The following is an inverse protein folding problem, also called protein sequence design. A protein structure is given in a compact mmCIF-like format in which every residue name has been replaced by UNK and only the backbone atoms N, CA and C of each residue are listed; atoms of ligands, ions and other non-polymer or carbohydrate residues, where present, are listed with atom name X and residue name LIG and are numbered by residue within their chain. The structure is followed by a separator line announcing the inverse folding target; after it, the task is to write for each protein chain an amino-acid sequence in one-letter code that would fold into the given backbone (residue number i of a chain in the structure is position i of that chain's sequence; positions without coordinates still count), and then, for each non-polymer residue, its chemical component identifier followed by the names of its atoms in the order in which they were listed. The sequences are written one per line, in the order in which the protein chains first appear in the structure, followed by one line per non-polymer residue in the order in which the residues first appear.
data_IF_025844424469
#
_entry.id   IF_025844424469
#
_cell.length_a   1.000
_cell.length_b   1.000
_cell.length_c   1.000
_cell.angle_alpha   90.00
_cell.angle_beta   90.00
_cell.angle_gamma   90.00
#
_symmetry.space_group_name_H-M   'P 1'
#
loop_
_entity.id
_entity.type
_entity.pdbx_description
1 polymer ?
#
# COMPACT_ATOMS: atom_id res chain seq x y z
N UNK A 1 -37.38 -58.10 6.81
CA UNK A 1 -36.86 -56.51 7.77
C UNK A 1 -35.22 -56.88 7.62
N UNK A 2 -35.01 -55.60 6.77
CA UNK A 2 -33.71 -55.22 6.54
C UNK A 2 -33.33 -54.50 7.34
N UNK A 3 -32.32 -54.28 8.24
CA UNK A 3 -31.54 -53.48 9.22
C UNK A 3 -30.52 -52.64 8.48
N UNK A 4 -31.07 -51.15 8.49
CA UNK A 4 -29.95 -50.06 8.11
C UNK A 4 -28.58 -50.10 8.97
N UNK A 5 -27.81 -50.26 7.86
CA UNK A 5 -26.33 -50.16 8.09
C UNK A 5 -25.98 -49.14 9.09
N UNK A 6 -25.93 -49.00 10.57
CA UNK A 6 -25.64 -48.38 11.45
C UNK A 6 -24.30 -47.38 11.00
N UNK A 7 -24.09 -46.22 10.79
CA UNK A 7 -23.20 -45.44 10.43
C UNK A 7 -21.92 -45.48 11.32
N UNK A 8 -21.03 -45.96 10.93
CA UNK A 8 -19.41 -46.38 11.88
C UNK A 8 -18.67 -45.20 10.97
N UNK A 9 -17.98 -44.58 11.83
CA UNK A 9 -17.21 -43.45 11.87
C UNK A 9 -15.82 -44.20 10.92
N UNK A 10 -15.11 -43.64 9.70
CA UNK A 10 -13.74 -44.71 9.27
C UNK A 10 -12.98 -44.11 9.96
N UNK A 11 -11.26 -45.00 10.63
CA UNK A 11 -10.52 -44.46 11.14
C UNK A 11 -9.74 -43.46 11.20
N UNK A 12 -9.82 -42.80 12.22
CA UNK A 12 -9.07 -40.81 12.03
C UNK A 12 -10.31 -40.69 11.84
N UNK A 13 -11.50 -40.71 12.02
CA UNK A 13 -12.51 -39.44 11.90
C UNK A 13 -12.93 -39.73 13.10
N UNK A 14 -12.68 -37.96 13.93
CA UNK A 14 -13.60 -37.93 15.32
C UNK A 14 -15.47 -37.08 15.07
N UNK A 15 -16.04 -38.01 16.11
CA UNK A 15 -17.24 -37.19 15.56
C UNK A 15 -17.48 -35.97 16.35
N UNK A 16 -17.79 -35.05 15.98
CA UNK A 16 -17.67 -33.64 16.22
C UNK A 16 -19.06 -33.14 16.17
N UNK A 17 -19.78 -33.28 17.86
CA UNK A 17 -21.18 -32.81 17.87
C UNK A 17 -21.41 -31.24 17.09
N UNK A 18 -22.68 -30.94 16.77
CA UNK A 18 -23.35 -29.89 16.38
C UNK A 18 -22.73 -28.33 16.71
N UNK A 19 -22.83 -28.58 18.21
CA UNK A 19 -22.04 -27.68 18.84
C UNK A 19 -20.85 -27.32 18.59
N UNK A 20 -19.79 -28.05 18.39
CA UNK A 20 -18.62 -28.26 18.29
C UNK A 20 -18.04 -27.69 16.92
N UNK A 21 -19.49 -28.14 15.62
CA UNK A 21 -18.58 -27.57 14.53
C UNK A 21 -19.22 -26.51 14.38
N UNK A 22 -20.18 -25.70 14.91
CA UNK A 22 -20.63 -24.32 15.11
C UNK A 22 -19.38 -23.09 15.14
N UNK A 23 -18.69 -23.91 16.78
CA UNK A 23 -17.64 -23.32 17.23
C UNK A 23 -16.25 -23.30 16.20
N UNK A 24 -16.08 -24.45 16.02
CA UNK A 24 -15.01 -24.26 14.64
C UNK A 24 -15.09 -23.30 13.79
N UNK A 25 -16.69 -23.40 13.30
CA UNK A 25 -16.66 -22.10 12.23
C UNK A 25 -16.63 -21.07 12.37
N UNK A 26 -16.77 -20.79 13.70
CA UNK A 26 -16.81 -19.11 13.88
C UNK A 26 -15.08 -19.09 14.44
N UNK A 27 -14.82 -20.03 14.81
CA UNK A 27 -13.39 -19.17 15.22
C UNK A 27 -12.36 -18.95 14.07
N UNK A 28 -12.75 -20.30 12.70
CA UNK A 28 -12.20 -20.25 11.05
C UNK A 28 -12.79 -18.65 10.99
N UNK A 29 -14.10 -18.06 10.82
CA UNK A 29 -14.36 -16.99 10.28
C UNK A 29 -13.38 -15.77 10.93
N UNK A 30 -13.75 -15.71 12.73
CA UNK A 30 -12.81 -14.16 12.90
C UNK A 30 -11.36 -14.73 12.79
N UNK A 31 -10.87 -16.00 12.80
CA UNK A 31 -9.61 -16.24 12.20
C UNK A 31 -8.95 -15.46 10.82
N UNK A 32 -10.27 -15.37 9.73
CA UNK A 32 -9.83 -14.94 8.67
C UNK A 32 -10.35 -13.23 9.02
N UNK A 33 -11.23 -12.82 9.30
CA UNK A 33 -11.45 -11.44 9.96
C UNK A 33 -10.55 -10.95 10.22
N UNK A 34 -9.02 -11.05 11.55
CA UNK A 34 -8.10 -11.25 12.00
C UNK A 34 -6.62 -10.90 10.87
N UNK A 35 -7.01 -11.90 9.96
CA UNK A 35 -5.82 -12.16 8.96
C UNK A 35 -6.31 -11.03 8.10
N UNK A 36 -7.53 -10.34 7.87
CA UNK A 36 -7.87 -9.27 6.80
C UNK A 36 -7.77 -8.34 7.57
N UNK A 37 -7.85 -7.67 8.78
CA UNK A 37 -7.57 -6.58 9.48
C UNK A 37 -5.89 -6.45 9.30
N UNK A 38 -5.15 -7.15 9.82
CA UNK A 38 -3.85 -7.26 9.95
C UNK A 38 -2.94 -7.22 8.48
N UNK A 39 -3.60 -7.51 7.21
CA UNK A 39 -3.30 -6.97 6.35
C UNK A 39 -3.54 -5.47 5.67
N UNK A 40 -4.94 -5.02 6.33
CA UNK A 40 -5.29 -3.52 5.93
C UNK A 40 -4.20 -2.94 6.90
N UNK A 41 -3.74 -3.09 7.77
CA UNK A 41 -2.79 -2.44 9.29
C UNK A 41 -1.14 -2.33 8.59
N UNK A 42 -1.10 -3.57 8.04
CA UNK A 42 0.55 -3.51 7.22
C UNK A 42 0.24 -2.46 5.85
N UNK A 43 -0.80 -2.49 5.08
CA UNK A 43 -0.44 -1.90 4.12
C UNK A 43 -0.57 0.04 4.46
N UNK A 44 -1.61 -0.25 5.66
CA UNK A 44 -1.48 1.40 6.12
C UNK A 44 -0.16 1.63 6.46
N UNK A 45 0.54 0.58 7.35
CA UNK A 45 1.99 1.15 7.87
C UNK A 45 3.44 1.14 6.83
N UNK A 46 2.82 0.08 5.99
CA UNK A 46 4.08 0.84 4.25
C UNK A 46 3.60 1.86 3.55
N UNK A 47 2.23 2.20 3.40
CA UNK A 47 2.14 3.84 2.88
C UNK A 47 2.69 4.33 3.53
N UNK A 48 2.63 4.57 4.74
CA UNK A 48 3.06 6.00 6.09
C UNK A 48 4.47 5.35 5.84
N UNK A 49 5.42 4.59 5.72
CA UNK A 49 6.65 4.24 5.79
C UNK A 49 6.62 4.84 4.42
N UNK A 50 6.36 4.74 2.86
CA UNK A 50 6.29 5.05 2.31
C UNK A 50 6.74 6.73 1.75
N UNK A 51 5.34 7.35 2.66
CA UNK A 51 5.40 8.55 2.61
C UNK A 51 6.64 9.68 3.59
N UNK A 52 7.36 8.96 4.50
CA UNK A 52 8.28 9.20 5.14
C UNK A 52 9.55 8.94 4.87
N UNK A 53 9.81 7.81 3.68
CA UNK A 53 11.17 7.97 3.02
C UNK A 53 11.05 8.68 1.63
N UNK A 54 9.74 9.19 1.02
CA UNK A 54 9.59 9.97 -0.09
C UNK A 54 9.87 11.09 0.39
N UNK A 55 9.35 11.74 1.64
CA UNK A 55 9.65 13.39 2.22
C UNK A 55 11.01 13.26 2.49
N UNK A 56 11.73 12.10 3.22
CA UNK A 56 13.66 12.54 3.27
C UNK A 56 14.11 12.27 2.36
N UNK A 57 13.91 11.73 1.18
CA UNK A 57 14.27 11.99 -0.31
C UNK A 57 14.33 13.27 -0.80
N UNK A 58 13.01 14.04 -1.06
CA UNK A 58 12.80 15.38 -1.16
C UNK A 58 13.64 16.44 -0.36
N UNK A 59 14.08 16.24 0.92
CA UNK A 59 14.66 17.09 1.85
C UNK A 59 15.93 16.98 1.70
N UNK A 60 16.37 15.79 0.92
CA UNK A 60 17.69 15.64 0.97
C UNK A 60 18.65 16.47 -0.57
N UNK A 61 17.13 16.34 -1.53
CA UNK A 61 17.31 16.96 -2.29
C UNK A 61 17.03 18.74 -2.05
N UNK A 62 17.01 19.08 -1.19
CA UNK A 62 16.77 20.72 -0.89
C UNK A 62 15.09 21.35 -1.31
N UNK A 63 13.96 19.95 -1.99
CA UNK A 63 13.19 19.95 -2.14
C UNK A 63 12.05 20.30 -1.26
N UNK A 64 11.31 21.51 -0.88
CA UNK A 64 10.06 21.65 -0.57
C UNK A 64 9.17 20.48 -0.95
N UNK A 65 8.96 19.25 0.01
CA UNK A 65 7.66 18.34 -0.81
C UNK A 65 6.62 18.68 -1.30
N UNK A 66 5.78 18.97 -2.21
CA UNK A 66 4.50 19.36 -3.23
C UNK A 66 3.70 18.45 -2.25
N UNK A 67 2.60 18.79 -1.50
CA UNK A 67 1.53 17.96 -1.57
C UNK A 67 1.02 16.70 -2.53
N UNK A 68 1.11 17.70 -3.70
CA UNK A 68 0.50 16.63 -5.35
C UNK A 68 1.78 15.52 -5.10
N UNK A 69 2.87 15.82 -4.40
CA UNK A 69 3.67 14.64 -5.06
C UNK A 69 3.85 13.43 -3.96
N UNK A 70 2.93 13.68 -2.64
CA UNK A 70 3.17 13.23 -1.66
C UNK A 70 1.73 12.04 -1.93
N UNK A 71 0.67 12.73 -2.56
CA UNK A 71 -0.66 12.34 -2.67
C UNK A 71 -0.86 11.16 -3.69
N UNK A 72 0.56 10.81 -4.20
CA UNK A 72 0.53 10.27 -5.86
C UNK A 72 1.48 9.31 -5.74
N UNK A 73 1.86 8.71 -4.66
CA UNK A 73 3.39 8.21 -4.62
C UNK A 73 2.95 6.69 -5.06
N UNK A 74 4.01 6.70 -6.20
CA UNK A 74 4.19 5.56 -7.13
C UNK A 74 4.80 4.39 -5.86
N UNK A 75 3.26 3.47 -5.20
CA UNK A 75 3.71 2.65 -4.75
C UNK A 75 3.38 0.89 -5.16
N UNK A 76 4.00 0.22 -4.70
CA UNK A 76 3.87 -1.94 -5.40
C UNK A 76 3.18 -1.95 -4.47
N UNK A 77 2.09 -3.09 -4.94
CA UNK A 77 1.33 -4.03 -4.74
C UNK A 77 1.11 -4.11 -3.19
N UNK A 78 2.35 -4.47 -2.60
CA UNK A 78 2.43 -4.35 -1.31
C UNK A 78 2.41 -3.45 -0.17
N UNK A 79 2.30 -2.05 -0.76
CA UNK A 79 2.00 -0.57 0.15
C UNK A 79 3.46 -0.45 -0.27
N UNK A 80 4.64 -0.53 -0.42
CA UNK A 80 5.80 -0.12 -0.21
C UNK A 80 6.04 0.77 -1.60
N UNK A 81 7.04 1.77 -1.35
CA UNK A 81 7.40 2.76 -2.33
C UNK A 81 8.22 2.25 -3.51
N UNK A 82 7.70 2.45 -5.01
CA UNK A 82 8.56 2.25 -6.01
C UNK A 82 9.56 3.39 -6.61
N UNK A 83 10.63 2.96 -5.54
CA UNK A 83 11.63 3.64 -6.01
C UNK A 83 12.30 4.59 -7.12
N UNK A 84 12.37 3.38 -8.00
CA UNK A 84 12.80 3.75 -9.10
C UNK A 84 11.76 4.65 -9.99
N UNK A 85 10.89 4.58 -9.90
CA UNK A 85 9.92 5.27 -10.37
C UNK A 85 9.51 6.83 -9.85
N UNK A 86 9.28 6.70 -8.01
CA UNK A 86 9.63 8.24 -7.54
C UNK A 86 10.71 8.86 -8.31
N UNK A 87 11.72 8.30 -8.03
CA UNK A 87 13.14 9.01 -8.56
C UNK A 87 12.97 9.37 -9.74
N UNK A 88 12.27 9.14 -10.94
CA UNK A 88 11.87 9.31 -12.10
C UNK A 88 10.83 10.56 -12.00
N UNK A 89 10.01 10.60 -11.15
CA UNK A 89 9.20 11.27 -10.87
C UNK A 89 9.48 12.84 -10.48
N UNK A 90 10.53 12.54 -9.50
CA UNK A 90 11.79 13.44 -8.40
C UNK A 90 12.75 14.02 -9.89
N UNK A 91 12.94 13.30 -10.29
CA UNK A 91 14.07 14.31 -11.22
C UNK A 91 13.43 14.77 -12.73
N UNK A 92 11.98 14.38 -13.25
CA UNK A 92 11.03 15.32 -13.96
C UNK A 92 10.40 16.34 -13.71
N UNK A 93 10.65 16.60 -12.21
CA UNK A 93 9.60 18.01 -11.38
C UNK A 93 10.90 18.62 -11.45
N UNK A 94 12.16 18.18 -10.89
CA UNK A 94 13.20 19.29 -11.24
C UNK A 94 13.63 19.69 -12.24
N UNK A 95 13.97 18.76 -13.45
CA UNK A 95 13.87 19.17 -14.60
C UNK A 95 12.69 20.43 -15.05
N UNK A 96 11.21 20.33 -14.75
CA UNK A 96 10.58 21.29 -15.15
C UNK A 96 10.71 22.56 -14.08
N UNK A 97 10.77 22.65 -13.00
CA UNK A 97 11.07 23.39 -12.50
C UNK A 97 12.25 24.58 -12.95
N UNK A 98 13.64 23.56 -13.40
CA UNK A 98 14.51 24.50 -14.00
C UNK A 98 13.83 25.51 -14.95
N UNK A 99 13.36 24.64 -16.52
CA UNK A 99 12.62 25.10 -17.87
C UNK A 99 11.50 26.02 -17.69
N UNK A 100 10.80 26.01 -16.26
CA UNK A 100 10.46 27.31 -16.01
C UNK A 100 11.15 28.73 -15.63
N UNK A 101 11.94 28.46 -14.67
CA UNK A 101 12.68 29.43 -14.06
C UNK A 101 13.57 29.95 -15.31
N UNK A 102 14.35 29.21 -16.56
CA UNK A 102 14.97 29.40 -17.44
C UNK A 102 13.87 30.21 -18.11
N UNK A 103 12.59 29.87 -18.57
CA UNK A 103 11.78 30.71 -19.48
C UNK A 103 11.73 31.98 -18.87
N UNK A 104 11.33 32.22 -17.66
CA UNK A 104 10.91 33.67 -16.66
C UNK A 104 12.01 34.50 -16.37
N UNK A 105 13.58 33.63 -16.54
CA UNK A 105 14.41 34.58 -16.76
C UNK A 105 14.41 35.54 -17.76
N UNK A 106 14.78 34.81 -19.12
CA UNK A 106 14.67 35.11 -20.58
C UNK A 106 13.43 36.23 -20.79
N UNK A 107 12.05 36.06 -20.36
CA UNK A 107 11.15 36.96 -20.61
C UNK A 107 11.47 38.19 -19.79
N UNK A 108 12.12 38.27 -18.87
CA UNK A 108 12.48 39.20 -17.73
C UNK A 108 13.62 40.24 -18.46
N UNK A 109 14.27 39.75 -19.15
CA UNK A 109 15.49 40.02 -19.50
C UNK A 109 15.10 41.21 -21.31
N UNK A 110 13.96 40.99 -21.84
CA UNK A 110 13.18 41.35 -22.80
C UNK A 110 12.14 42.59 -22.09
N UNK A 111 12.17 42.59 -21.06
CA UNK A 111 11.81 43.87 -20.54
C UNK A 111 12.21 45.62 -20.37
N UNK A 112 13.22 45.22 -20.01
CA UNK A 112 14.04 46.41 -19.36
C UNK A 112 15.05 47.35 -20.63
N UNK A 113 14.64 46.97 -21.90
CA UNK A 113 15.70 47.88 -22.83
C UNK A 113 14.64 48.55 -23.30
N UNK A 114 13.55 49.47 -22.74
CA UNK A 114 12.69 50.52 -23.06
C UNK A 114 13.20 51.65 -22.01
#
# INVERSE_FOLDING_TARGET
MMRLAWWRPAPGMVRVRQRQLIQLQSAALRAGEIEAETASLRRESAAIAAEGRAAACLDSWGLEAPRDLLDDLPTRADGTLHEPAFDALVAARVWHDREVALARLMCADEGGQR
#
